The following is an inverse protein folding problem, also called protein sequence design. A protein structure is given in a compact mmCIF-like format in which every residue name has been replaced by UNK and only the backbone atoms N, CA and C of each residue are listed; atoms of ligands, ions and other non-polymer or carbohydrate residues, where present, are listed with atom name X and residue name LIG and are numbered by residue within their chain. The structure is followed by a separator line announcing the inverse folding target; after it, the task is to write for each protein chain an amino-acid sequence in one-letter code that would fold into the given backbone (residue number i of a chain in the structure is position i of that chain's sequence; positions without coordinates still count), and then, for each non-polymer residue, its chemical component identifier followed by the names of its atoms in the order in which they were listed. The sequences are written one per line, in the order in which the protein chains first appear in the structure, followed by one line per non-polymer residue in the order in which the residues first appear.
data_IF_417435091066
#
_entry.id   IF_417435091066
#
_cell.length_a   1.000
_cell.length_b   1.000
_cell.length_c   1.000
_cell.angle_alpha   90.00
_cell.angle_beta   90.00
_cell.angle_gamma   90.00
#
_symmetry.space_group_name_H-M   'P 1'
#
loop_
_entity.id
_entity.type
_entity.pdbx_description
1 polymer ?
#
# COMPACT_ATOMS: atom_id res chain seq x y z
N UNK A 1 -7.64 24.63 -2.27
CA UNK A 1 -7.76 22.97 -1.42
C UNK A 1 -5.85 23.25 -0.81
N UNK A 2 -5.69 23.11 0.58
CA UNK A 2 -4.89 22.39 1.15
C UNK A 2 -4.29 21.40 0.94
N UNK A 3 -2.70 21.48 0.48
CA UNK A 3 -2.84 20.10 0.82
C UNK A 3 -2.20 18.94 1.50
N UNK A 4 -2.40 17.81 1.32
CA UNK A 4 -1.77 16.53 2.54
C UNK A 4 -0.29 16.86 2.09
N UNK A 5 0.17 17.04 4.05
CA UNK A 5 1.73 17.03 3.84
C UNK A 5 2.11 15.48 4.24
N UNK A 6 2.65 14.63 3.26
CA UNK A 6 3.15 13.80 3.75
C UNK A 6 5.11 13.31 3.38
N UNK A 7 5.39 13.14 4.90
CA UNK A 7 6.67 12.81 5.38
C UNK A 7 7.04 11.25 5.57
N UNK A 8 7.94 11.55 4.46
CA UNK A 8 8.92 9.76 4.59
C UNK A 8 10.57 9.83 4.80
N UNK A 9 11.10 8.51 5.46
CA UNK A 9 12.72 8.80 5.36
C UNK A 9 13.29 8.18 4.07
N UNK A 10 12.72 8.66 3.12
CA UNK A 10 13.19 8.46 1.89
C UNK A 10 11.57 9.00 0.76
N UNK A 11 12.65 8.92 -0.28
CA UNK A 11 11.56 9.55 -1.66
C UNK A 11 11.97 8.62 -2.75
N UNK A 12 11.20 7.86 -3.23
CA UNK A 12 11.11 6.81 -4.24
C UNK A 12 10.28 7.01 -5.68
N UNK A 13 10.77 6.72 -7.22
CA UNK A 13 9.71 6.56 -7.59
C UNK A 13 8.15 5.47 -7.75
N UNK A 14 8.76 4.63 -7.15
CA UNK A 14 7.28 3.96 -6.16
C UNK A 14 7.08 4.21 -5.38
N UNK A 15 7.19 5.10 -4.15
CA UNK A 15 6.38 5.84 -3.54
C UNK A 15 5.54 6.92 -4.18
N UNK A 16 6.43 7.97 -5.02
CA UNK A 16 5.57 8.86 -6.12
C UNK A 16 4.61 8.03 -6.54
N UNK A 17 4.83 7.30 -7.34
CA UNK A 17 3.37 6.01 -7.75
C UNK A 17 2.43 6.21 -7.32
N UNK A 18 2.67 5.29 -6.06
CA UNK A 18 1.68 4.74 -5.00
C UNK A 18 1.10 6.24 -4.62
N UNK A 19 1.90 7.35 -4.80
CA UNK A 19 0.80 8.30 -3.49
C UNK A 19 0.10 9.05 -4.93
N UNK A 20 0.33 9.28 -5.92
CA UNK A 20 -0.13 9.74 -7.14
C UNK A 20 -1.23 9.15 -7.43
N UNK A 21 -1.32 7.80 -7.53
CA UNK A 21 -2.65 7.16 -7.59
C UNK A 21 -3.17 6.90 -6.35
N UNK A 22 -2.99 7.07 -5.02
CA UNK A 22 -3.91 7.51 -3.88
C UNK A 22 -4.49 8.56 -3.67
N UNK A 23 -3.85 9.91 -4.17
CA UNK A 23 -4.28 10.74 -4.03
C UNK A 23 -4.67 11.80 -5.27
N UNK A 24 -4.06 11.55 -6.03
CA UNK A 24 -4.56 12.29 -7.46
C UNK A 24 -5.22 11.46 -7.96
N UNK A 25 -5.21 10.06 -8.32
CA UNK A 25 -5.74 9.58 -9.51
C UNK A 25 -7.58 9.43 -8.83
N UNK A 26 -7.41 8.41 -7.27
CA UNK A 26 -8.39 8.56 -6.71
C UNK A 26 -9.46 8.92 -5.70
N UNK A 27 -8.63 9.69 -4.72
CA UNK A 27 -8.90 11.09 -4.06
C UNK A 27 -9.37 12.27 -4.55
N UNK A 28 -8.46 12.47 -5.62
CA UNK A 28 -8.58 13.59 -6.19
C UNK A 28 -8.02 14.69 -5.71
N UNK A 29 -7.76 14.75 -4.66
CA UNK A 29 -6.60 15.72 -3.20
C UNK A 29 -5.03 15.54 -3.59
N UNK A 30 -4.95 17.20 -3.79
CA UNK A 30 -3.74 17.59 -3.66
C UNK A 30 -2.89 17.18 -2.73
N UNK A 31 -1.39 16.59 -2.60
CA UNK A 31 -0.78 16.52 -1.73
C UNK A 31 0.95 16.74 -2.26
N UNK A 32 1.91 16.82 -0.83
CA UNK A 32 3.21 17.39 -1.23
C UNK A 32 3.99 16.38 -0.31
N UNK A 33 4.90 15.53 -0.74
CA UNK A 33 5.72 14.14 -0.20
C UNK A 33 7.11 15.33 0.23
N UNK A 34 7.65 15.35 1.45
CA UNK A 34 8.49 15.81 1.78
C UNK A 34 9.29 14.31 2.42
N UNK A 35 10.99 14.70 2.30
CA UNK A 35 11.89 13.71 3.18
C UNK A 35 12.75 14.46 4.24
N UNK A 36 11.74 15.06 5.06
CA UNK A 36 12.32 15.80 6.70
C UNK A 36 11.21 15.32 7.35
N UNK A 37 11.80 13.85 8.33
CA UNK A 37 10.91 14.04 9.51
C UNK A 37 10.70 15.15 10.57
N UNK A 38 11.42 15.88 10.78
CA UNK A 38 11.57 16.83 11.70
C UNK A 38 10.27 17.92 11.20
N UNK A 39 10.41 18.07 9.85
CA UNK A 39 8.64 19.15 9.75
C UNK A 39 7.79 18.69 10.13
N UNK A 40 6.48 19.37 10.13
CA UNK A 40 5.18 19.57 10.33
C UNK A 40 4.82 18.51 9.25
N UNK A 41 3.72 17.07 9.40
CA UNK A 41 3.27 16.69 8.69
C UNK A 41 1.92 15.87 9.07
N UNK A 42 1.07 15.94 8.17
CA UNK A 42 -0.28 15.65 8.19
C UNK A 42 -0.52 13.73 8.24
N UNK A 43 0.59 13.50 7.71
CA UNK A 43 0.84 11.82 7.31
C UNK A 43 1.95 11.48 7.42
N UNK A 44 2.36 10.41 8.33
CA UNK A 44 4.47 10.22 8.46
C UNK A 44 4.33 8.54 8.07
N UNK A 45 4.81 8.51 7.04
CA UNK A 45 5.66 7.41 6.35
C UNK A 45 6.72 6.86 6.88
N UNK A 46 7.10 6.37 8.12
CA UNK A 46 8.45 5.87 8.44
C UNK A 46 8.36 4.36 9.54
N UNK A 47 9.55 3.95 9.50
CA UNK A 47 9.28 2.67 11.06
C UNK A 47 9.42 3.66 12.59
N UNK A 48 9.20 5.09 12.12
CA UNK A 48 9.57 5.30 13.74
C UNK A 48 7.85 6.58 13.61
N UNK A 49 7.19 6.66 14.59
CA UNK A 49 6.38 7.32 14.56
C UNK A 49 6.33 8.59 15.37
N UNK A 50 5.32 9.87 15.12
CA UNK A 50 5.08 11.11 15.39
C UNK A 50 4.09 10.79 16.36
N UNK A 51 3.85 11.93 17.18
CA UNK A 51 2.72 12.21 18.17
C UNK A 51 1.62 13.27 17.53
N UNK A 52 2.32 14.29 16.41
CA UNK A 52 1.92 15.04 15.84
C UNK A 52 1.29 14.62 14.09
N UNK A 53 1.24 13.27 13.71
CA UNK A 53 1.31 13.15 12.58
C UNK A 53 -0.28 11.71 12.44
N UNK A 54 -0.56 11.30 11.53
CA UNK A 54 -1.16 10.01 11.40
C UNK A 54 0.05 9.31 11.02
N UNK A 55 0.63 8.15 11.98
CA UNK A 55 1.60 7.45 11.34
C UNK A 55 0.65 6.13 10.37
N UNK A 56 1.84 6.24 9.18
CA UNK A 56 1.32 4.69 8.47
C UNK A 56 3.03 4.09 8.77
N UNK A 57 2.83 3.20 9.05
CA UNK A 57 4.38 2.63 9.91
C UNK A 57 4.97 1.74 8.53
N UNK A 58 6.00 1.90 8.19
CA UNK A 58 6.60 1.46 7.42
C UNK A 58 7.06 0.18 7.18
N UNK A 59 6.56 -1.36 6.72
CA UNK A 59 6.89 -2.52 6.99
C UNK A 59 7.90 -3.23 5.97
N UNK A 60 7.27 -2.65 5.37
CA UNK A 60 8.22 -3.25 3.66
C UNK A 60 9.08 -2.69 2.95
N UNK A 61 9.92 -3.06 2.69
CA UNK A 61 11.57 -2.16 1.81
C UNK A 61 10.91 -2.05 0.30
N UNK A 62 9.38 -2.45 -0.37
CA UNK A 62 9.03 -2.58 -1.86
C UNK A 62 9.38 -0.94 -2.09
N UNK A 63 8.47 -0.45 -1.73
CA UNK A 63 8.54 0.95 -1.73
C UNK A 63 10.10 1.52 -2.06
N UNK A 64 11.07 1.11 -1.67
CA UNK A 64 12.36 1.44 -2.14
C UNK A 64 12.55 1.20 -3.27
N UNK A 65 13.35 1.88 -4.57
CA UNK A 65 13.53 1.90 -6.04
C UNK A 65 14.65 0.59 -5.68
N UNK A 66 15.83 0.42 -5.04
CA UNK A 66 16.91 -0.61 -5.19
C UNK A 66 16.79 -1.68 -5.07
N UNK A 67 15.65 -1.90 -4.69
CA UNK A 67 15.83 -3.53 -4.58
C UNK A 67 14.12 -4.23 -5.29
N UNK A 68 14.35 -5.29 -6.22
CA UNK A 68 13.72 -5.75 -6.69
C UNK A 68 13.58 -6.92 -6.17
N UNK A 69 12.48 -7.38 -4.95
CA UNK A 69 12.72 -8.40 -4.03
C UNK A 69 11.36 -9.78 -4.39
N UNK A 70 11.60 -11.01 -4.30
CA UNK A 70 10.19 -11.74 -4.63
C UNK A 70 10.13 -11.62 -3.01
N UNK A 71 9.46 -10.54 -2.31
CA UNK A 71 8.91 -10.51 -1.41
C UNK A 71 7.15 -11.03 -1.84
N UNK A 72 7.07 -11.69 -1.10
CA UNK A 72 5.31 -11.76 -1.12
C UNK A 72 4.67 -10.85 0.82
N UNK A 73 3.77 -10.52 0.56
CA UNK A 73 3.57 -9.91 1.55
C UNK A 73 2.69 -10.76 2.94
N UNK A 74 2.93 -10.59 3.69
CA UNK A 74 2.14 -11.19 5.20
C UNK A 74 0.75 -10.69 4.74
N UNK A 75 -0.36 -11.82 4.88
CA UNK A 75 -1.92 -11.79 4.63
C UNK A 75 -2.36 -11.64 6.39
N UNK A 76 -3.69 -11.09 6.35
CA UNK A 76 -4.40 -11.36 7.02
C UNK A 76 -6.07 -11.36 6.14
N UNK A 77 -6.20 -12.26 6.81
CA UNK A 77 -7.76 -12.57 5.56
C UNK A 77 -8.97 -13.06 6.50
N UNK A 78 -10.24 -12.29 6.60
CA UNK A 78 -11.36 -12.97 6.92
C UNK A 78 -12.45 -12.45 6.24
N UNK A 79 -13.70 -13.13 6.41
CA UNK A 79 -15.20 -12.72 5.37
C UNK A 79 -15.18 -11.53 4.84
N UNK A 80 -14.56 -10.61 5.84
CA UNK A 80 -15.27 -8.76 5.02
C UNK A 80 -13.93 -8.58 5.30
N UNK A 81 -12.65 -8.69 5.69
CA UNK A 81 -10.86 -8.05 5.70
C UNK A 81 -10.18 -8.76 5.40
N UNK A 82 -9.32 -7.91 4.16
CA UNK A 82 -8.37 -8.38 3.72
C UNK A 82 -7.18 -7.56 4.09
N UNK A 83 -5.70 -7.87 4.80
CA UNK A 83 -4.76 -6.63 5.07
C UNK A 83 -3.59 -7.58 4.29
N UNK A 84 -3.15 -6.46 3.57
CA UNK A 84 -1.77 -6.75 3.15
C UNK A 84 -0.20 -5.99 3.98
N UNK A 85 0.53 -6.91 4.22
CA UNK A 85 1.93 -6.14 5.36
C UNK A 85 0.82 -5.65 6.71
N UNK A 86 0.17 -6.34 7.74
CA UNK A 86 -0.21 -6.09 8.75
C UNK A 86 0.39 -5.49 9.45
N UNK A 87 -0.23 -5.07 10.81
CA UNK A 87 0.94 -4.29 12.00
C UNK A 87 0.39 -4.28 13.58
N UNK A 88 0.68 -5.15 14.08
CA UNK A 88 0.49 -5.51 15.37
C UNK A 88 0.31 -4.16 16.31
N UNK A 89 0.15 -3.38 15.93
CA UNK A 89 0.30 -1.62 16.66
C UNK A 89 -0.77 -1.21 16.35
N UNK A 90 -1.47 -0.06 17.50
CA UNK A 90 -2.63 0.49 17.33
C UNK A 90 -2.37 1.70 16.22
N UNK A 91 -2.45 1.31 15.14
CA UNK A 91 -2.25 2.34 14.28
C UNK A 91 -3.84 2.33 13.41
N UNK A 92 -4.27 3.40 13.01
CA UNK A 92 -5.39 3.60 11.87
C UNK A 92 -5.79 2.91 11.22
N UNK A 93 -4.76 2.32 10.60
CA UNK A 93 -4.85 1.42 9.52
C UNK A 93 -4.76 -0.47 9.55
N UNK A 94 -4.11 -0.78 10.97
CA UNK A 94 -3.50 -1.71 10.98
C UNK A 94 -2.30 -2.46 10.19
N UNK A 95 -1.96 -1.79 8.85
CA UNK A 95 -1.24 -1.93 7.61
C UNK A 95 -0.21 -1.09 7.29
N UNK A 96 0.98 -1.56 6.49
CA UNK A 96 0.97 -0.74 5.72
C UNK A 96 0.49 -0.22 4.37
N UNK A 97 -0.02 0.38 4.40
CA UNK A 97 -1.09 0.66 3.66
C UNK A 97 -0.82 1.65 2.09
N UNK A 98 0.64 1.86 2.15
CA UNK A 98 1.20 2.12 0.23
C UNK A 98 2.11 0.85 0.15
N UNK A 99 2.39 0.42 0.63
CA UNK A 99 3.05 -1.05 0.71
C UNK A 99 2.11 -1.98 0.03
N UNK A 100 0.81 -1.91 0.54
CA UNK A 100 -0.15 -3.03 -0.37
C UNK A 100 -0.89 -2.13 -1.20
N UNK A 101 -1.06 -1.19 -1.78
CA UNK A 101 -1.77 -0.78 -2.79
C UNK A 101 -0.66 -0.75 -3.99
N UNK A 102 0.60 -0.01 -3.71
CA UNK A 102 1.38 -0.32 -4.92
C UNK A 102 1.80 -1.81 -5.34
N UNK A 103 1.91 -2.97 -4.51
CA UNK A 103 1.78 -4.30 -4.27
C UNK A 103 0.93 -4.75 -5.56
N UNK A 104 -0.30 -4.35 -5.41
CA UNK A 104 -1.74 -4.21 -6.42
C UNK A 104 -1.78 -3.85 -7.48
N UNK A 105 -1.39 -2.23 -7.83
CA UNK A 105 -1.59 -1.95 -8.63
C UNK A 105 -0.56 -2.01 -9.79
N UNK A 106 0.49 -2.11 -9.12
CA UNK A 106 2.14 -2.63 -10.11
C UNK A 106 1.66 -3.77 -10.31
N UNK A 107 0.77 -4.62 -9.85
CA UNK A 107 0.97 -6.07 -10.21
C UNK A 107 2.30 -7.07 -9.37
N UNK A 108 2.74 -6.94 -8.64
CA UNK A 108 4.14 -6.72 -8.25
C UNK A 108 4.06 -8.45 -8.25
N UNK A 109 3.32 -9.07 -7.84
CA UNK A 109 3.40 -10.98 -6.84
C UNK A 109 3.93 -11.35 -9.09
N UNK A 110 3.24 -11.03 -9.87
CA UNK A 110 3.13 -11.37 -11.43
C UNK A 110 4.48 -11.65 -11.65
N UNK A 111 5.35 -10.64 -11.06
CA UNK A 111 6.85 -10.69 -12.23
C UNK A 111 7.52 -11.82 -11.47
N UNK A 112 6.92 -12.45 -10.68
CA UNK A 112 7.57 -13.20 -9.44
C UNK A 112 7.10 -14.77 -9.94
N UNK A 113 5.48 -14.85 -10.70
CA UNK A 113 4.67 -16.13 -10.79
C UNK A 113 5.62 -16.88 -11.78
N UNK A 114 5.43 -18.37 -11.32
CA UNK A 114 5.81 -19.26 -12.01
C UNK A 114 4.70 -20.04 -13.21
N UNK A 115 3.76 -20.18 -12.61
CA UNK A 115 2.91 -20.49 -12.95
C UNK A 115 1.37 -19.94 -13.85
N UNK A 116 1.19 -20.20 -14.81
CA UNK A 116 0.47 -19.45 -15.71
C UNK A 116 -0.57 -20.30 -16.53
N UNK A 117 -2.14 -20.03 -16.69
CA UNK A 117 -3.08 -21.21 -17.42
C UNK A 117 -2.47 -21.69 -18.99
N UNK A 118 -3.11 -22.16 -19.90
CA UNK A 118 -2.56 -22.46 -21.03
C UNK A 118 -2.50 -21.30 -22.11
N UNK A 119 -2.78 -20.66 -21.78
CA UNK A 119 -3.10 -19.18 -22.54
C UNK A 119 -1.48 -18.42 -22.07
N UNK A 120 -0.76 -18.55 -20.91
CA UNK A 120 -0.19 -17.76 -20.01
C UNK A 120 -0.10 -16.70 -19.04
N UNK A 121 -1.79 -16.79 -19.05
CA UNK A 121 -2.15 -15.81 -18.16
C UNK A 121 -1.99 -16.19 -16.53
N UNK A 122 -1.93 -15.09 -15.66
CA UNK A 122 -2.00 -15.06 -14.47
C UNK A 122 -3.05 -15.53 -13.68
N UNK A 123 -3.35 -16.93 -13.14
CA UNK A 123 -4.13 -17.86 -12.33
C UNK A 123 -4.68 -16.91 -11.37
N UNK A 124 -5.66 -16.27 -11.11
CA UNK A 124 -6.54 -15.72 -9.57
C UNK A 124 -6.15 -16.00 -8.85
N UNK A 125 -6.19 -17.67 -9.01
CA UNK A 125 -5.94 -18.29 -7.38
C UNK A 125 -4.73 -18.51 -6.77
N UNK A 126 -3.93 -17.92 -7.71
CA UNK A 126 -2.41 -17.12 -7.49
C UNK A 126 -2.18 -16.04 -6.46
N UNK A 127 -3.43 -15.37 -6.89
CA UNK A 127 -3.09 -13.94 -6.54
C UNK A 127 -2.96 -14.12 -4.46
N UNK A 128 -1.99 -13.62 -4.00
CA UNK A 128 -2.07 -12.56 -2.78
C UNK A 128 -3.63 -12.75 -2.35
N UNK A 129 -4.29 -12.01 -3.12
CA UNK A 129 -5.46 -10.76 -2.58
C UNK A 129 -6.49 -11.79 -3.10
N UNK A 130 -6.31 -12.83 -3.43
CA UNK A 130 -7.70 -13.77 -3.80
C UNK A 130 -8.16 -14.48 -2.32
N UNK A 131 -9.43 -14.39 -2.96
CA UNK A 131 -10.32 -14.39 -1.34
C UNK A 131 -11.65 -15.39 -1.99
N UNK A 132 -11.46 -17.02 -1.74
CA UNK A 132 -12.46 -18.13 -1.92
C UNK A 132 -14.19 -17.48 -1.64
N UNK A 133 -14.05 -16.93 -0.65
CA UNK A 133 -15.79 -16.37 -0.39
C UNK A 133 -16.56 -15.20 -1.15
N UNK A 134 -15.38 -14.39 -2.17
CA UNK A 134 -15.52 -13.29 -2.82
C UNK A 134 -15.28 -13.83 -4.37
N UNK A 135 -16.21 -14.75 -4.99
CA UNK A 135 -16.36 -14.87 -6.43
C UNK A 135 -15.84 -13.88 -7.73
N UNK A 136 -16.33 -12.76 -7.36
CA UNK A 136 -15.88 -11.46 -7.33
C UNK A 136 -14.48 -10.91 -7.29
N UNK A 137 -13.78 -10.23 -8.13
CA UNK A 137 -12.93 -9.37 -7.43
C UNK A 137 -13.21 -8.17 -6.75
N UNK A 138 -12.99 -8.50 -5.48
CA UNK A 138 -13.92 -7.65 -4.34
C UNK A 138 -12.61 -6.18 -4.64
N UNK A 139 -12.86 -5.12 -4.42
CA UNK A 139 -12.01 -3.59 -4.85
C UNK A 139 -11.56 -3.50 -3.33
N UNK A 140 -10.40 -4.37 -3.07
CA UNK A 140 -9.54 -3.97 -1.88
C UNK A 140 -8.95 -2.97 -1.55
N UNK A 141 -8.52 -2.53 -2.96
CA UNK A 141 -7.79 -1.89 -3.08
C UNK A 141 -8.23 -0.30 -2.84
N UNK A 142 -9.66 0.26 -3.37
CA UNK A 142 -10.28 1.41 -3.40
C UNK A 142 -10.98 1.68 -1.90
N UNK A 143 -11.38 -0.10 -1.47
CA UNK A 143 -11.93 -0.03 0.38
C UNK A 143 -10.41 0.34 0.76
N UNK A 144 -9.46 0.13 0.83
CA UNK A 144 -8.17 0.50 1.89
C UNK A 144 -7.67 2.53 1.63
N UNK A 145 -8.07 2.42 0.14
CA UNK A 145 -8.15 3.81 0.25
C UNK A 145 -9.24 4.79 0.66
N UNK A 146 -10.54 4.89 0.72
CA UNK A 146 -11.81 5.24 0.84
C UNK A 146 -11.67 5.10 2.26
N UNK A 147 -11.00 4.25 3.13
CA UNK A 147 -10.69 4.45 4.79
C UNK A 147 -9.55 5.44 5.12
N UNK A 148 -8.61 5.56 3.97
CA UNK A 148 -7.43 6.62 4.31
C UNK A 148 -8.16 7.97 4.75
N UNK A 149 -9.48 8.42 3.53
CA UNK A 149 -9.87 9.62 3.59
C UNK A 149 -11.49 10.10 4.68
N UNK A 150 -11.45 9.02 5.20
CA UNK A 150 -12.23 9.16 6.39
C UNK A 150 -11.29 9.87 7.86
#
# INVERSE_FOLDING_TARGET
MTPVIIASDFISERLKYTLDFIFKTVLEFPYILINDLDAFAHIRYSTKPSTESINIFKISPLLNDNFLTKEIPTTEKSDNHLSLYPINQENYFNQDIFSAVFYCISGYERYFNKYFDIHGRFIPENSTIFHRGFPFIYPWVDKWIFLLAK
#
